data_IF_149483114692
#
_entry.id   IF_149483114692
#
_cell.length_a   1.000
_cell.length_b   1.000
_cell.length_c   1.000
_cell.angle_alpha   90.00
_cell.angle_beta   90.00
_cell.angle_gamma   90.00
#
_symmetry.space_group_name_H-M   'P 1'
#
loop_
_entity.id
_entity.type
_entity.pdbx_description
1 polymer ?
#
# COMPACT_ATOMS: atom_id res chain seq x y z
N UNK A 1 -31.33 22.86 -26.30
CA UNK A 1 -29.86 22.32 -26.84
C UNK A 1 -29.02 23.66 -26.14
N UNK A 2 -29.32 23.97 -25.18
CA UNK A 2 -28.71 25.44 -23.92
C UNK A 2 -28.08 24.32 -22.65
N UNK A 3 -28.86 23.28 -22.65
CA UNK A 3 -28.43 22.41 -21.33
C UNK A 3 -27.84 21.71 -21.36
N UNK A 4 -26.96 20.76 -22.57
CA UNK A 4 -26.43 19.66 -22.68
C UNK A 4 -24.56 20.60 -22.79
N UNK A 5 -24.85 21.96 -23.02
CA UNK A 5 -23.39 22.48 -23.58
C UNK A 5 -22.78 23.10 -21.46
N UNK A 6 -24.04 23.47 -21.11
CA UNK A 6 -23.79 23.45 -19.56
C UNK A 6 -23.42 22.56 -18.90
N UNK A 7 -24.00 21.63 -18.88
CA UNK A 7 -23.70 19.82 -18.34
C UNK A 7 -22.25 19.47 -18.51
N UNK A 8 -21.72 19.68 -19.63
CA UNK A 8 -20.65 19.44 -19.98
C UNK A 8 -19.14 20.57 -20.00
N UNK A 9 -19.87 21.33 -19.33
CA UNK A 9 -18.70 22.37 -18.75
C UNK A 9 -18.38 22.08 -17.13
N UNK A 10 -20.08 21.48 -16.52
CA UNK A 10 -19.94 21.02 -14.94
C UNK A 10 -19.20 20.22 -14.82
N UNK A 11 -19.17 19.20 -15.87
CA UNK A 11 -18.61 17.51 -15.53
C UNK A 11 -17.20 17.86 -15.15
N UNK A 12 -16.76 18.75 -16.43
CA UNK A 12 -15.08 18.98 -16.86
C UNK A 12 -14.64 19.23 -15.21
N UNK A 13 -15.44 20.39 -14.41
CA UNK A 13 -14.91 21.37 -13.77
C UNK A 13 -15.08 20.10 -12.97
N UNK A 14 -16.16 19.36 -12.44
CA UNK A 14 -16.27 18.36 -11.51
C UNK A 14 -15.11 17.50 -11.80
N UNK A 15 -14.83 16.88 -12.62
CA UNK A 15 -13.39 16.28 -12.93
C UNK A 15 -12.31 16.23 -12.52
N UNK A 16 -12.05 17.48 -13.01
CA UNK A 16 -10.45 18.51 -12.44
C UNK A 16 -10.44 18.68 -11.06
N UNK A 17 -11.38 18.64 -10.77
CA UNK A 17 -11.68 18.95 -8.57
C UNK A 17 -11.65 17.35 -8.12
N UNK A 18 -12.23 16.65 -8.78
CA UNK A 18 -11.75 15.20 -8.25
C UNK A 18 -10.62 14.31 -8.42
N UNK A 19 -9.67 14.59 -9.81
CA UNK A 19 -8.34 14.44 -9.81
C UNK A 19 -7.07 14.65 -9.25
N UNK A 20 -7.71 16.24 -8.60
CA UNK A 20 -6.87 16.83 -7.85
C UNK A 20 -6.77 15.98 -6.13
N UNK A 21 -8.32 15.88 -5.83
CA UNK A 21 -8.32 15.00 -4.38
C UNK A 21 -7.91 13.63 -4.51
N UNK A 22 -7.85 13.18 -5.43
CA UNK A 22 -7.78 11.68 -5.81
C UNK A 22 -6.11 11.82 -5.73
N UNK A 23 -5.09 12.34 -6.51
CA UNK A 23 -3.61 12.41 -6.29
C UNK A 23 -3.40 12.76 -4.91
N UNK A 24 -3.86 13.49 -3.93
CA UNK A 24 -3.28 13.81 -2.84
C UNK A 24 -3.74 12.61 -1.82
N UNK A 25 -4.60 11.98 -1.72
CA UNK A 25 -5.09 10.47 -1.22
C UNK A 25 -3.91 9.25 -1.64
N UNK A 26 -3.81 9.08 -2.57
CA UNK A 26 -2.51 8.35 -3.50
C UNK A 26 -1.12 8.49 -2.77
N UNK A 27 -0.59 9.73 -2.98
CA UNK A 27 0.31 10.23 -2.24
C UNK A 27 0.55 10.15 -0.34
N UNK A 28 -0.63 10.15 0.26
CA UNK A 28 -0.10 9.95 1.60
C UNK A 28 -0.66 8.04 1.82
N UNK A 29 -1.71 7.58 0.45
CA UNK A 29 -1.28 6.28 1.08
C UNK A 29 0.16 5.28 0.73
N UNK A 30 1.09 6.14 -0.46
CA UNK A 30 2.36 5.33 -0.52
C UNK A 30 3.17 5.98 -0.01
N UNK A 31 3.46 7.11 0.82
CA UNK A 31 4.17 7.08 2.50
C UNK A 31 3.61 6.27 3.22
N UNK A 32 1.89 5.89 3.66
CA UNK A 32 1.39 5.18 4.63
C UNK A 32 2.12 3.72 4.44
N UNK A 33 2.46 3.52 3.10
CA UNK A 33 2.93 1.65 3.09
C UNK A 33 3.91 1.63 2.70
N UNK A 34 4.70 2.57 2.70
CA UNK A 34 6.25 2.77 3.05
C UNK A 34 6.48 2.63 3.98
N UNK A 35 6.62 3.22 4.63
CA UNK A 35 6.47 3.28 6.46
C UNK A 35 6.23 1.46 7.01
N UNK A 36 5.03 1.74 6.30
CA UNK A 36 4.63 0.15 6.96
C UNK A 36 5.37 -0.94 6.60
N UNK A 37 6.14 -0.83 5.19
CA UNK A 37 6.89 -1.82 4.97
C UNK A 37 8.28 -2.13 5.58
N UNK A 38 8.70 -0.84 5.53
CA UNK A 38 10.41 -0.42 6.22
C UNK A 38 9.93 -1.11 7.54
N UNK A 39 9.13 -0.89 8.69
CA UNK A 39 8.88 -1.52 9.80
C UNK A 39 8.29 -2.56 9.99
N UNK A 40 7.86 -3.39 8.87
CA UNK A 40 7.25 -4.92 8.89
C UNK A 40 9.12 -6.29 8.66
N UNK A 41 9.77 -4.94 7.61
CA UNK A 41 11.13 -5.56 7.24
C UNK A 41 11.74 -5.11 8.57
N UNK A 42 11.88 -4.16 9.18
CA UNK A 42 12.73 -3.71 10.75
C UNK A 42 12.44 -5.07 11.96
N UNK A 43 10.94 -5.29 11.73
CA UNK A 43 10.32 -6.17 13.05
C UNK A 43 10.56 -7.84 12.59
N UNK A 44 10.41 -7.95 11.10
CA UNK A 44 11.21 -9.18 10.48
C UNK A 44 12.43 -9.51 11.19
N UNK A 45 13.44 -8.49 10.37
CA UNK A 45 14.77 -8.51 11.20
C UNK A 45 15.04 -9.21 12.18
N UNK A 46 14.51 -8.44 13.64
CA UNK A 46 14.85 -8.34 14.84
C UNK A 46 14.23 -9.74 15.09
N UNK A 47 12.89 -9.66 14.87
CA UNK A 47 12.72 -11.37 15.48
C UNK A 47 13.30 -12.33 15.05
N UNK A 48 13.88 -12.38 13.68
CA UNK A 48 14.83 -13.47 13.14
C UNK A 48 15.99 -13.62 14.08
N UNK A 49 16.84 -12.31 14.64
CA UNK A 49 17.99 -11.70 15.60
C UNK A 49 17.74 -12.57 17.15
N UNK A 50 16.13 -12.30 17.04
CA UNK A 50 16.03 -12.77 18.83
C UNK A 50 15.73 -14.23 18.68
N UNK A 51 14.65 -14.32 18.08
CA UNK A 51 14.76 -16.11 18.31
C UNK A 51 15.74 -17.19 18.10
N UNK A 52 16.68 -16.40 17.13
CA UNK A 52 18.23 -17.14 16.70
C UNK A 52 17.91 -18.64 15.80
N UNK A 53 16.48 -18.52 15.21
CA UNK A 53 15.93 -19.10 14.08
C UNK A 53 15.27 -18.37 13.33
N UNK A 54 15.90 -18.16 11.85
CA UNK A 54 15.21 -17.42 10.91
C UNK A 54 13.71 -18.06 10.72
N UNK A 55 12.85 -17.36 9.78
CA UNK A 55 11.55 -17.54 9.51
C UNK A 55 11.79 -18.79 8.65
N UNK A 56 12.92 -18.86 8.23
CA UNK A 56 13.34 -19.32 7.00
C UNK A 56 13.29 -21.15 7.99
N UNK A 57 13.98 -20.85 8.80
CA UNK A 57 13.94 -22.44 9.67
C UNK A 57 13.45 -23.11 10.56
N UNK A 58 12.46 -22.38 10.75
CA UNK A 58 10.86 -22.69 11.00
C UNK A 58 9.72 -23.14 10.03
N UNK A 59 9.83 -22.34 8.51
CA UNK A 59 8.93 -23.23 7.85
C UNK A 59 10.36 -24.14 7.00
N UNK A 60 11.38 -24.14 6.94
CA UNK A 60 12.62 -25.16 6.41
C UNK A 60 12.35 -26.87 7.38
N UNK A 61 12.46 -26.35 8.47
CA UNK A 61 12.02 -27.54 9.63
C UNK A 61 10.30 -28.02 10.41
N UNK A 62 9.22 -27.03 9.71
CA UNK A 62 8.41 -27.33 9.81
C UNK A 62 7.66 -28.17 8.08
N UNK A 63 8.16 -27.62 6.82
CA UNK A 63 7.87 -28.52 5.77
C UNK A 63 8.87 -29.31 5.03
N UNK A 64 9.72 -29.45 5.90
CA UNK A 64 11.00 -30.52 5.55
C UNK A 64 11.50 -31.85 6.43
N UNK A 65 11.09 -31.62 8.01
CA UNK A 65 11.50 -31.99 9.14
C UNK A 65 10.80 -33.21 9.29
N UNK A 66 9.74 -33.41 8.73
CA UNK A 66 9.42 -35.03 8.66
C UNK A 66 9.62 -35.75 7.33
N UNK A 67 10.64 -36.95 7.78
CA UNK A 67 11.23 -37.55 6.86
C UNK A 67 12.22 -38.55 8.14
#
# INVERSE_FOLDING_TARGET
MSDSASQAREDWYQEAAKSQIQGERMNRAELLNGRVAMLGFLIGLLTEVITGHGIASQISFGLFGQG
#
